data_IF_877682275418
#
_entry.id   IF_877682275418
#
_cell.length_a   1.000
_cell.length_b   1.000
_cell.length_c   1.000
_cell.angle_alpha   90.00
_cell.angle_beta   90.00
_cell.angle_gamma   90.00
#
_symmetry.space_group_name_H-M   'P 1'
#
loop_
_entity.id
_entity.type
_entity.pdbx_description
1 polymer ?
#
# COMPACT_ATOMS: atom_id res chain seq x y z
N UNK A 1 -28.31 -9.15 26.67
CA UNK A 1 -27.75 -9.06 25.26
C UNK A 1 -26.72 -7.46 25.29
N UNK A 2 -27.05 -6.78 26.57
CA UNK A 2 -26.43 -5.38 26.59
C UNK A 2 -24.91 -5.94 27.05
N UNK A 3 -24.19 -6.50 27.28
CA UNK A 3 -22.84 -6.64 27.43
C UNK A 3 -22.14 -7.24 26.52
N UNK A 4 -22.20 -7.83 25.39
CA UNK A 4 -22.29 -8.47 23.80
C UNK A 4 -21.76 -7.09 23.57
N UNK A 5 -22.83 -5.77 23.50
CA UNK A 5 -22.63 -4.69 22.91
C UNK A 5 -21.33 -3.69 23.11
N UNK A 6 -21.33 -3.56 24.53
CA UNK A 6 -20.72 -2.93 25.71
C UNK A 6 -19.10 -3.35 24.95
N UNK A 7 -18.57 -4.63 25.00
CA UNK A 7 -17.38 -5.57 24.88
C UNK A 7 -17.28 -5.09 23.39
N UNK A 8 -17.98 -4.75 22.28
CA UNK A 8 -17.93 -4.84 20.95
C UNK A 8 -17.22 -3.09 20.84
N UNK A 9 -17.72 -2.33 21.40
CA UNK A 9 -17.75 -0.75 21.43
C UNK A 9 -15.89 -0.81 21.73
N UNK A 10 -15.68 -1.25 23.42
CA UNK A 10 -14.42 -1.20 23.53
C UNK A 10 -13.25 -2.15 22.67
N UNK A 11 -13.67 -3.32 21.75
CA UNK A 11 -12.94 -3.43 21.33
C UNK A 11 -12.58 -2.45 19.70
N UNK A 12 -13.76 -2.10 19.27
CA UNK A 12 -13.08 -1.14 18.35
C UNK A 12 -12.43 0.29 18.43
N UNK A 13 -12.85 0.89 19.72
CA UNK A 13 -12.49 2.21 20.38
C UNK A 13 -11.00 1.86 20.38
N UNK A 14 -10.23 0.37 20.87
CA UNK A 14 -9.00 0.10 21.36
C UNK A 14 -8.14 -0.24 19.63
N UNK A 15 -9.18 -0.53 18.56
CA UNK A 15 -8.08 -0.28 17.56
C UNK A 15 -8.31 0.36 16.80
N UNK A 16 -9.00 1.77 17.17
CA UNK A 16 -9.19 2.92 16.47
C UNK A 16 -7.82 3.84 17.36
N UNK A 17 -7.76 3.83 18.26
CA UNK A 17 -6.28 4.02 19.31
C UNK A 17 -5.02 3.82 18.23
N UNK A 18 -5.11 2.40 18.48
CA UNK A 18 -3.79 1.55 17.56
C UNK A 18 -3.77 2.27 16.39
N UNK A 19 -5.13 2.60 15.80
CA UNK A 19 -4.96 3.07 13.77
C UNK A 19 -4.22 4.40 14.00
N UNK A 20 -4.65 5.17 15.16
CA UNK A 20 -4.40 6.77 15.08
C UNK A 20 -2.66 6.85 15.55
N UNK A 21 -2.41 6.13 16.32
CA UNK A 21 -0.89 5.90 16.86
C UNK A 21 -0.49 5.63 15.10
N UNK A 22 -0.55 4.05 14.88
CA UNK A 22 -0.08 4.21 13.81
C UNK A 22 -0.31 5.43 12.45
N UNK A 23 -0.93 5.65 11.99
CA UNK A 23 -1.07 6.96 10.76
C UNK A 23 -0.49 7.69 11.48
N UNK A 24 -0.29 8.08 12.67
CA UNK A 24 0.05 9.90 13.38
C UNK A 24 2.26 9.31 13.30
N UNK A 25 2.26 7.95 13.44
CA UNK A 25 4.07 7.62 13.09
C UNK A 25 4.09 7.59 11.99
N UNK A 26 2.93 7.03 11.08
CA UNK A 26 3.33 6.64 9.39
C UNK A 26 3.05 7.91 8.76
N UNK A 27 2.60 9.13 9.13
CA UNK A 27 1.96 9.87 8.36
C UNK A 27 3.41 11.19 8.56
N UNK A 28 4.78 10.73 8.17
CA UNK A 28 5.35 12.35 8.45
C UNK A 28 5.44 12.86 6.45
N UNK A 29 5.06 14.08 6.95
CA UNK A 29 5.29 14.80 5.43
C UNK A 29 6.24 14.58 4.81
N UNK A 30 7.26 14.41 4.89
CA UNK A 30 8.39 13.93 4.19
C UNK A 30 7.99 12.34 3.54
N UNK A 31 7.22 11.86 4.14
CA UNK A 31 6.93 10.15 3.83
C UNK A 31 5.97 10.26 2.85
N UNK A 32 5.06 11.09 3.28
CA UNK A 32 3.52 10.92 2.26
C UNK A 32 4.10 12.12 0.94
N UNK A 33 4.96 12.83 0.63
CA UNK A 33 5.38 13.67 -0.08
C UNK A 33 6.48 12.44 -0.92
N UNK A 34 7.14 11.69 -0.66
CA UNK A 34 8.07 10.94 -1.08
C UNK A 34 7.26 9.68 -1.71
N UNK A 35 6.17 9.32 -1.19
CA UNK A 35 5.66 7.84 -1.63
C UNK A 35 4.49 8.48 -2.40
N UNK A 36 4.05 9.88 -2.99
CA UNK A 36 3.06 9.82 -3.92
C UNK A 36 4.00 10.61 -4.96
N UNK A 37 5.36 11.65 -4.43
CA UNK A 37 6.23 12.64 -5.80
C UNK A 37 6.84 11.23 -7.02
N UNK A 38 7.21 10.03 -6.11
CA UNK A 38 8.40 9.23 -6.52
C UNK A 38 7.66 8.41 -8.31
N UNK A 39 6.31 7.89 -7.53
CA UNK A 39 5.37 7.41 -8.33
C UNK A 39 5.04 7.92 -9.45
N UNK A 40 4.43 9.19 -8.95
CA UNK A 40 3.89 10.43 -10.26
C UNK A 40 5.33 10.56 -11.02
N UNK A 41 6.48 10.93 -10.42
CA UNK A 41 7.40 11.21 -11.19
C UNK A 41 7.55 9.82 -12.11
N UNK A 42 7.74 8.81 -11.95
CA UNK A 42 7.55 7.82 -12.44
C UNK A 42 6.84 7.28 -13.85
N UNK A 43 5.45 7.77 -13.59
CA UNK A 43 4.61 8.22 -14.86
C UNK A 43 5.05 8.92 -15.45
N UNK A 44 5.07 10.17 -15.16
CA UNK A 44 5.57 11.15 -16.37
C UNK A 44 6.36 10.79 -17.28
N UNK A 45 7.89 10.73 -16.34
CA UNK A 45 8.86 10.39 -17.41
C UNK A 45 9.18 9.37 -18.23
N UNK A 46 8.75 8.58 -17.02
CA UNK A 46 9.01 7.18 -17.63
C UNK A 46 7.76 6.60 -18.96
N UNK A 47 6.56 7.45 -18.53
CA UNK A 47 5.44 6.92 -19.43
C UNK A 47 5.64 7.43 -20.81
N UNK A 48 5.95 8.98 -20.54
CA UNK A 48 6.48 9.98 -21.92
C UNK A 48 7.78 9.45 -22.67
N UNK A 49 8.95 9.11 -22.04
CA UNK A 49 9.70 8.64 -22.58
C UNK A 49 9.77 7.32 -23.25
N UNK A 50 9.03 6.71 -22.75
CA UNK A 50 8.60 4.66 -23.58
C UNK A 50 7.56 5.32 -24.53
N UNK A 51 6.59 5.72 -24.19
CA UNK A 51 6.15 5.85 -25.29
C UNK A 51 6.07 6.67 -26.38
N UNK A 52 7.21 7.11 -26.40
CA UNK A 52 8.33 7.83 -27.57
C UNK A 52 9.21 7.19 -28.45
N UNK A 53 9.39 6.16 -27.27
CA UNK A 53 10.43 4.95 -28.39
C UNK A 53 9.72 3.91 -28.77
N UNK A 54 8.40 3.60 -28.10
CA UNK A 54 7.28 3.14 -29.00
C UNK A 54 6.77 3.59 -30.44
N UNK A 55 6.97 4.84 -30.36
CA UNK A 55 6.60 5.59 -31.49
C UNK A 55 4.66 6.10 -31.41
N UNK A 56 4.30 6.39 -30.25
CA UNK A 56 3.30 6.28 -29.76
C UNK A 56 2.37 5.16 -30.30
N UNK A 57 2.44 4.07 -30.35
CA UNK A 57 1.77 2.86 -30.58
C UNK A 57 1.29 2.55 -29.07
N UNK A 58 -0.07 2.47 -28.99
CA UNK A 58 -0.48 2.24 -27.77
C UNK A 58 -0.69 1.10 -27.24
N UNK A 59 -0.73 0.54 -26.19
CA UNK A 59 -0.35 -0.51 -25.50
C UNK A 59 -1.70 -1.71 -26.02
N UNK A 60 -1.83 -3.21 -26.75
CA UNK A 60 -2.36 -3.82 -26.90
C UNK A 60 -3.08 -4.39 -25.83
N UNK A 61 -3.98 -4.27 -25.18
CA UNK A 61 -4.52 -5.18 -23.89
C UNK A 61 -5.58 -5.83 -24.13
N UNK A 62 -5.90 -6.81 -24.53
CA UNK A 62 -6.94 -7.96 -25.44
C UNK A 62 -7.07 -7.15 -27.09
N UNK A 63 -8.63 -6.60 -26.95
CA UNK A 63 -9.12 -6.10 -28.10
C UNK A 63 -9.15 -4.11 -28.19
N UNK A 64 -8.22 -3.93 -26.61
CA UNK A 64 -8.35 -2.04 -26.86
C UNK A 64 -6.82 -1.94 -26.99
N UNK A 65 -6.57 -0.89 -27.25
CA UNK A 65 -5.17 -0.12 -27.51
C UNK A 65 -5.62 0.42 -26.06
N UNK A 66 -4.20 1.03 -25.26
CA UNK A 66 -4.44 2.13 -24.10
C UNK A 66 -2.97 2.79 -24.10
N UNK A 67 -2.66 4.16 -23.61
CA UNK A 67 -1.94 4.78 -24.41
C UNK A 67 -1.03 3.52 -22.95
N UNK A 68 0.30 4.30 -23.25
CA UNK A 68 1.38 3.12 -22.12
C UNK A 68 1.42 4.59 -20.86
N UNK A 69 1.01 5.71 -20.92
CA UNK A 69 0.97 6.22 -19.58
C UNK A 69 -0.01 5.80 -18.78
N UNK A 70 -1.02 5.62 -19.06
CA UNK A 70 -2.29 4.53 -18.44
C UNK A 70 -2.11 3.28 -18.06
N UNK A 71 -1.83 2.14 -18.78
CA UNK A 71 -1.03 1.39 -18.33
C UNK A 71 -0.21 1.12 -17.52
N UNK A 72 0.53 2.10 -17.26
CA UNK A 72 2.11 2.48 -16.60
C UNK A 72 1.36 2.96 -14.87
N UNK A 73 0.29 3.77 -15.21
CA UNK A 73 -0.58 4.32 -13.84
C UNK A 73 -1.32 3.18 -13.37
N UNK A 74 -1.71 2.30 -14.02
CA UNK A 74 -2.93 1.31 -13.40
C UNK A 74 -1.29 -0.16 -12.13
N UNK A 75 -0.32 0.13 -12.72
CA UNK A 75 1.10 -0.81 -12.58
C UNK A 75 1.48 -0.40 -11.44
N UNK A 76 1.71 1.47 -11.24
CA UNK A 76 2.23 2.47 -10.24
C UNK A 76 1.43 2.81 -8.98
N UNK A 77 0.15 2.29 -9.60
CA UNK A 77 -0.57 1.81 -8.50
C UNK A 77 -0.77 0.72 -7.35
N UNK A 78 -0.72 -0.09 -8.03
CA UNK A 78 0.16 -1.32 -7.14
C UNK A 78 1.22 -1.73 -6.33
N UNK A 79 2.01 -1.16 -7.62
CA UNK A 79 3.44 -1.14 -6.99
C UNK A 79 3.29 0.05 -5.49
N UNK A 80 2.67 1.54 -5.70
CA UNK A 80 2.28 2.03 -4.45
C UNK A 80 2.08 1.31 -3.66
N UNK A 81 0.84 0.28 -3.41
CA UNK A 81 0.23 -0.33 -2.35
C UNK A 81 1.03 -1.31 -1.84
N UNK A 82 2.51 -2.07 -2.95
CA UNK A 82 2.76 -3.48 -2.83
C UNK A 82 4.26 -2.25 -1.34
N UNK A 83 4.66 -1.06 -1.64
CA UNK A 83 5.53 -0.30 -1.17
C UNK A 83 5.01 0.02 0.51
N UNK A 84 3.46 0.88 0.42
CA UNK A 84 3.16 0.95 1.65
C UNK A 84 3.06 -0.01 2.29
N UNK A 85 2.74 -1.42 1.78
CA UNK A 85 2.68 -2.57 2.85
C UNK A 85 4.06 -3.32 3.59
N UNK A 86 4.99 -2.06 3.14
CA UNK A 86 6.42 -2.44 3.74
C UNK A 86 6.61 -2.00 5.02
N UNK A 87 6.07 -0.33 5.38
CA UNK A 87 5.15 0.45 6.27
C UNK A 87 4.88 -0.54 7.45
N UNK A 88 4.26 -1.85 7.13
CA UNK A 88 3.37 -2.45 8.41
C UNK A 88 4.49 -3.13 9.04
N UNK A 89 5.15 -3.69 8.03
CA UNK A 89 6.65 -4.79 8.14
C UNK A 89 7.40 -3.80 9.24
N UNK A 90 7.71 -2.55 8.80
CA UNK A 90 8.48 -1.72 9.02
C UNK A 90 8.25 -1.02 10.91
N UNK A 91 6.98 -0.64 11.26
CA UNK A 91 6.43 -0.42 12.51
C UNK A 91 6.11 -1.37 13.18
N UNK A 92 6.06 -2.84 12.66
CA UNK A 92 5.97 -3.92 13.65
C UNK A 92 7.44 -4.07 14.24
N UNK A 93 8.54 -4.55 13.48
CA UNK A 93 10.04 -4.61 13.30
C UNK A 93 10.54 -3.77 14.41
N UNK A 94 10.15 -2.25 14.45
CA UNK A 94 10.46 -1.26 15.31
C UNK A 94 9.90 -1.33 16.53
N UNK A 95 8.28 -1.78 16.46
CA UNK A 95 7.64 -1.86 18.16
C UNK A 95 8.36 -2.92 18.70
N UNK A 96 8.71 -4.53 18.02
CA UNK A 96 9.80 -5.28 18.38
C UNK A 96 11.06 -5.08 18.83
N UNK A 97 11.97 -4.36 18.34
CA UNK A 97 13.43 -4.03 18.70
C UNK A 97 13.07 -3.49 19.58
N UNK A 98 12.53 -2.30 19.49
CA UNK A 98 12.34 -0.77 20.95
C UNK A 98 11.68 -1.52 21.93
N UNK A 99 11.14 -2.78 21.84
CA UNK A 99 10.39 -3.15 23.02
C UNK A 99 9.18 -2.99 23.48
N UNK A 100 8.74 -2.04 22.80
CA UNK A 100 7.37 -1.08 22.50
C UNK A 100 6.27 -2.20 22.12
N UNK A 101 6.50 -3.09 21.53
CA UNK A 101 5.49 -4.44 21.10
C UNK A 101 4.93 -5.15 22.76
N UNK A 102 6.38 -5.43 23.59
CA UNK A 102 5.66 -5.92 24.80
C UNK A 102 4.90 -4.55 26.01
N UNK A 103 5.19 -3.65 25.42
CA UNK A 103 4.24 -2.46 26.62
C UNK A 103 2.88 -2.13 26.15
N UNK A 104 2.66 -2.51 24.73
CA UNK A 104 1.70 -2.55 23.74
C UNK A 104 0.64 -3.68 24.86
N UNK A 105 1.70 -4.80 24.65
CA UNK A 105 0.56 -5.76 25.01
C UNK A 105 0.47 -5.71 26.69
N UNK A 106 1.16 -5.34 27.54
CA UNK A 106 0.95 -4.78 28.74
C UNK A 106 -0.59 -4.09 29.01
N UNK A 107 -0.60 -3.17 28.30
CA UNK A 107 -1.83 -2.22 28.40
C UNK A 107 -2.98 -2.95 27.56
N UNK A 108 -4.18 -2.60 27.63
CA UNK A 108 -5.48 -3.62 27.49
C UNK A 108 -6.04 -3.42 25.94
N UNK A 109 -4.40 -4.11 25.45
CA UNK A 109 -4.78 -4.38 23.90
C UNK A 109 -4.47 -5.81 23.56
N UNK A 110 -4.73 -7.12 22.46
CA UNK A 110 -4.61 -7.74 21.92
C UNK A 110 -3.90 -7.70 20.98
N UNK A 111 -3.06 -8.82 20.66
CA UNK A 111 -2.42 -8.93 19.19
C UNK A 111 -3.37 -8.90 18.17
N UNK A 112 -4.31 -9.43 18.49
CA UNK A 112 -5.46 -9.62 17.15
C UNK A 112 -5.28 -8.27 16.96
N UNK A 113 -5.88 -7.36 18.03
CA UNK A 113 -6.20 -6.19 17.61
C UNK A 113 -5.13 -4.67 17.03
N UNK A 114 -3.80 -5.16 17.02
CA UNK A 114 -2.83 -4.84 16.91
C UNK A 114 -2.56 -4.99 15.43
N UNK A 115 -2.92 -6.22 14.90
CA UNK A 115 -2.55 -6.95 13.81
C UNK A 115 -3.77 -6.26 12.92
N UNK A 116 -4.84 -6.05 13.22
CA UNK A 116 -6.05 -5.68 12.65
C UNK A 116 -5.65 -3.93 12.63
N UNK A 117 -5.32 -3.48 13.50
CA UNK A 117 -4.94 -1.46 13.38
C UNK A 117 -4.14 -1.58 12.14
N UNK A 118 -2.53 -2.46 12.42
CA UNK A 118 -1.49 -2.40 11.07
C UNK A 118 -2.17 -2.88 9.92
N UNK A 119 -2.91 -3.85 9.42
CA UNK A 119 -3.48 -4.09 8.09
C UNK A 119 -4.38 -2.87 7.93
N UNK A 120 -5.64 -2.25 8.88
CA UNK A 120 -6.40 -0.74 8.47
C UNK A 120 -5.28 -0.08 8.06
N UNK A 121 -4.22 0.64 8.98
CA UNK A 121 -3.42 1.33 8.48
C UNK A 121 -3.04 1.24 7.27
N UNK A 122 -2.53 0.14 6.20
CA UNK A 122 -1.75 -0.08 5.16
C UNK A 122 -2.68 0.17 4.42
N UNK A 123 -4.29 -0.07 4.90
CA UNK A 123 -5.46 -0.01 3.53
C UNK A 123 -5.89 1.44 3.01
N UNK A 124 -5.83 2.19 4.37
CA UNK A 124 -5.57 3.36 4.39
C UNK A 124 -4.70 4.24 3.64
N UNK A 125 -3.61 3.76 3.91
CA UNK A 125 -2.02 4.53 3.18
C UNK A 125 -2.05 4.42 1.95
N UNK A 126 -2.36 3.20 1.79
CA UNK A 126 -2.69 2.38 0.27
C UNK A 126 -3.78 3.78 -0.93
N UNK A 127 -4.75 3.00 -0.12
CA UNK A 127 -5.96 4.05 -0.67
C UNK A 127 -6.24 5.39 -0.85
N UNK A 128 -5.26 6.27 0.20
CA UNK A 128 -5.10 7.91 0.00
C UNK A 128 -4.12 7.82 -1.15
N UNK A 129 -2.55 7.32 -1.11
CA UNK A 129 -1.41 7.09 -2.16
C UNK A 129 -2.07 6.99 -3.72
N UNK A 130 -2.66 5.83 -3.81
CA UNK A 130 -3.77 5.79 -4.99
C UNK A 130 -4.31 6.60 -5.27
N UNK A 131 -5.31 7.39 -4.56
CA UNK A 131 -6.29 8.43 -5.47
C UNK A 131 -5.21 9.85 -5.59
N UNK A 132 -4.35 9.93 -4.73
CA UNK A 132 -3.28 11.11 -4.48
C UNK A 132 -2.73 10.70 -6.07
N UNK A 133 -2.13 9.45 -6.53
CA UNK A 133 -2.08 8.92 -7.71
C UNK A 133 -2.51 9.50 -9.08
N UNK A 134 -3.95 8.83 -8.80
CA UNK A 134 -4.79 8.60 -10.14
C UNK A 134 -5.09 10.82 -10.00
N UNK A 135 -5.35 11.10 -8.93
CA UNK A 135 -5.71 12.58 -9.12
C UNK A 135 -4.56 13.63 -9.82
N UNK A 136 -3.24 13.31 -9.72
CA UNK A 136 -2.16 13.76 -10.06
C UNK A 136 -2.30 13.29 -11.88
N UNK A 137 -2.61 12.12 -11.83
CA UNK A 137 -2.18 11.43 -13.46
C UNK A 137 -3.68 11.66 -14.44
N UNK A 138 -4.49 11.81 -13.27
CA UNK A 138 -6.12 12.41 -14.31
C UNK A 138 -5.80 13.36 -15.77
N UNK A 139 -4.73 14.23 -15.89
CA UNK A 139 -4.55 14.74 -17.26
C UNK A 139 -4.19 14.12 -17.80
N UNK A 140 -3.36 13.27 -17.63
CA UNK A 140 -2.42 11.99 -18.80
C UNK A 140 -3.04 11.19 -18.95
N UNK A 141 -3.94 10.46 -18.33
CA UNK A 141 -4.66 9.31 -18.26
C UNK A 141 -6.54 9.34 -19.06
N UNK A 142 -6.84 10.82 -19.12
CA UNK A 142 -8.16 10.96 -19.30
C UNK A 142 -8.89 10.09 -20.52
N UNK A 143 -8.01 10.13 -21.50
CA UNK A 143 -8.44 10.04 -22.65
C UNK A 143 -8.71 8.06 -22.60
N UNK A 144 -7.95 7.61 -22.14
CA UNK A 144 -7.79 5.43 -22.08
C UNK A 144 -9.01 5.44 -21.02
N UNK A 145 -9.23 6.09 -19.60
CA UNK A 145 -9.84 5.64 -18.65
C UNK A 145 -11.30 5.55 -19.38
N UNK A 146 -11.91 4.23 -19.08
CA UNK A 146 -13.53 4.70 -18.57
C UNK A 146 -13.86 4.43 -17.37
N UNK A 147 -14.48 5.54 -16.30
CA UNK A 147 -14.56 5.36 -15.39
C UNK A 147 -15.50 4.73 -14.75
N UNK A 148 -15.88 3.59 -14.88
CA UNK A 148 -17.25 2.89 -14.92
C UNK A 148 -17.24 2.36 -13.03
N UNK A 149 -18.72 2.29 -12.49
CA UNK A 149 -18.76 1.93 -11.40
C UNK A 149 -18.35 0.63 -10.44
N UNK A 150 -18.18 -0.39 -11.31
CA UNK A 150 -17.42 -1.43 -11.73
C UNK A 150 -16.40 -1.59 -11.31
N UNK A 151 -15.52 -0.78 -12.57
CA UNK A 151 -13.83 -0.60 -12.65
C UNK A 151 -13.69 -0.18 -11.60
N UNK A 152 -14.43 1.03 -10.71
CA UNK A 152 -13.74 1.86 -9.63
C UNK A 152 -14.14 0.78 -8.30
N UNK A 153 -14.66 -0.50 -8.63
CA UNK A 153 -14.73 -1.14 -7.64
C UNK A 153 -13.99 -2.29 -7.34
N UNK A 154 -13.39 -2.85 -8.58
CA UNK A 154 -12.81 -3.86 -8.63
C UNK A 154 -11.23 -3.41 -8.36
N UNK A 155 -11.08 -1.74 -8.86
CA UNK A 155 -9.89 -1.08 -8.30
C UNK A 155 -9.28 -0.97 -6.56
N UNK A 156 -10.57 -0.17 -6.08
CA UNK A 156 -10.74 -0.46 -4.76
C UNK A 156 -10.33 -1.94 -4.36
N UNK A 157 -11.15 -2.88 -4.58
CA UNK A 157 -11.23 -4.08 -4.58
C UNK A 157 -9.86 -4.59 -4.43
N UNK A 158 -9.42 -4.46 -5.25
CA UNK A 158 -7.94 -4.93 -5.45
C UNK A 158 -6.70 -4.26 -4.83
N UNK A 159 -7.13 -2.47 -4.62
CA UNK A 159 -5.76 -2.37 -3.76
C UNK A 159 -6.01 -2.96 -2.01
N UNK A 160 -7.34 -2.75 -2.12
CA UNK A 160 -7.92 -3.43 -0.81
C UNK A 160 -6.72 -4.92 -0.52
N UNK A 161 -7.13 -5.79 -1.65
CA UNK A 161 -6.41 -7.26 -1.57
C UNK A 161 -4.70 -7.27 -1.62
N UNK A 162 -4.29 -6.12 -2.15
CA UNK A 162 -3.14 -6.40 -2.38
C UNK A 162 -2.30 -5.72 -1.36
N UNK A 163 -2.92 -4.61 -0.51
CA UNK A 163 -2.45 -3.84 0.92
C UNK A 163 -2.92 -5.18 1.93
N UNK A 164 -3.98 -5.36 2.36
CA UNK A 164 -4.06 -7.36 2.93
C UNK A 164 -3.11 -8.28 2.77
N UNK A 165 -2.10 -8.84 1.28
CA UNK A 165 -1.45 -9.62 0.96
C UNK A 165 -0.29 -9.56 1.58
N UNK A 166 0.02 -8.43 0.95
CA UNK A 166 1.19 -7.58 1.21
C UNK A 166 1.59 -6.92 2.35
N UNK A 167 0.78 -6.57 3.51
CA UNK A 167 0.92 -6.32 4.61
C UNK A 167 0.89 -7.81 5.94
N UNK A 168 -0.14 -8.45 5.52
CA UNK A 168 0.11 -9.45 6.16
C UNK A 168 1.66 -10.22 6.04
N UNK A 169 1.88 -10.28 4.78
CA UNK A 169 3.19 -11.15 4.18
C UNK A 169 4.22 -10.36 5.11
N UNK A 170 4.74 -9.07 5.03
CA UNK A 170 5.92 -7.99 5.93
C UNK A 170 5.75 -7.82 7.26
N UNK A 171 4.48 -8.67 7.87
CA UNK A 171 4.36 -8.60 9.27
C UNK A 171 4.45 -9.68 9.63
N UNK A 172 4.50 -10.86 8.76
CA UNK A 172 5.25 -12.35 9.35
C UNK A 172 6.24 -11.95 9.42
N UNK A 173 7.30 -11.79 7.96
CA UNK A 173 8.78 -11.71 8.17
C UNK A 173 9.62 -10.85 8.52
N UNK A 174 8.48 -9.73 9.15
CA UNK A 174 8.98 -8.90 10.29
C UNK A 174 8.89 -9.80 12.03
N UNK A 175 8.35 -10.63 11.76
CA UNK A 175 8.07 -11.53 13.14
C UNK A 175 9.23 -13.15 13.05
N UNK A 176 9.31 -13.15 12.32
CA UNK A 176 11.07 -14.29 12.02
C UNK A 176 12.53 -13.71 12.33
N UNK A 177 12.43 -12.41 11.50
CA UNK A 177 13.79 -11.85 11.69
C UNK A 177 14.10 -11.27 12.51
N UNK A 178 15.80 -11.38 12.83
CA UNK A 178 16.26 -10.67 14.24
C UNK A 178 17.27 -9.62 13.83
N UNK A 179 17.79 -9.06 12.85
CA UNK A 179 18.32 -7.88 12.66
C UNK A 179 17.38 -7.42 11.87
N UNK A 180 17.82 -5.61 11.58
CA UNK A 180 17.10 -4.84 10.71
C UNK A 180 17.62 -5.47 9.09
N UNK A 181 19.32 -5.51 9.00
CA UNK A 181 19.53 -5.74 7.75
C UNK A 181 19.21 -7.24 7.22
N UNK A 182 18.81 -8.19 7.99
CA UNK A 182 18.31 -9.42 7.20
C UNK A 182 16.58 -8.87 7.08
N UNK A 183 15.82 -8.47 7.61
CA UNK A 183 14.60 -7.80 7.18
C UNK A 183 14.74 -6.96 5.77
N UNK A 184 15.43 -6.16 5.64
CA UNK A 184 15.79 -5.43 4.10
C UNK A 184 16.05 -5.96 3.29
N UNK A 185 17.09 -6.77 3.79
CA UNK A 185 17.47 -7.85 2.47
C UNK A 185 16.67 -8.71 2.24
N UNK A 186 15.75 -9.26 2.92
CA UNK A 186 14.87 -10.42 2.48
C UNK A 186 13.43 -9.75 2.13
N UNK A 187 13.68 -8.23 2.23
CA UNK A 187 11.74 -7.32 2.24
C UNK A 187 12.18 -7.26 0.76
N UNK A 188 13.32 -6.47 0.49
CA UNK A 188 13.20 -6.09 -0.61
C UNK A 188 13.72 -6.92 -1.87
N UNK A 189 14.45 -7.86 -1.89
CA UNK A 189 14.66 -8.98 -2.50
C UNK A 189 13.61 -9.42 -3.03
N UNK A 190 12.74 -9.69 -2.51
CA UNK A 190 11.65 -10.64 -2.58
C UNK A 190 10.24 -9.44 -3.30
N UNK A 191 10.47 -8.35 -2.70
CA UNK A 191 9.62 -7.26 -3.39
C UNK A 191 9.70 -7.14 -5.07
N UNK A 192 11.42 -6.70 -5.11
CA UNK A 192 12.02 -7.02 -6.87
C UNK A 192 11.46 -8.64 -7.21
N UNK A 193 11.06 -9.77 -6.49
CA UNK A 193 11.03 -10.66 -7.41
C UNK A 193 8.99 -10.55 -7.81
N UNK A 194 8.17 -10.08 -7.05
CA UNK A 194 6.96 -9.43 -7.18
C UNK A 194 7.04 -8.53 -8.11
N UNK A 195 7.92 -7.35 -8.37
CA UNK A 195 7.64 -6.67 -9.20
C UNK A 195 8.23 -6.56 -10.65
N UNK A 196 8.87 -8.31 -11.24
CA UNK A 196 9.47 -8.74 -12.15
C UNK A 196 8.29 -9.79 -12.65
N UNK A 197 7.52 -9.74 -11.50
CA UNK A 197 6.67 -11.10 -12.05
C UNK A 197 5.06 -10.54 -12.92
N UNK A 198 5.31 -8.81 -12.26
CA UNK A 198 3.94 -8.24 -12.58
C UNK A 198 4.32 -7.73 -14.15
N UNK A 199 3.06 -7.50 -15.05
CA UNK A 199 3.39 -7.18 -16.30
C UNK A 199 3.53 -5.77 -16.60
N UNK A 200 4.21 -5.02 -15.76
CA UNK A 200 4.26 -3.88 -15.40
C UNK A 200 5.83 -3.75 -15.82
N UNK A 201 6.40 -4.67 -16.06
CA UNK A 201 8.12 -4.03 -15.50
C UNK A 201 8.72 -5.42 -17.10
#
# INVERSE_FOLDING_TARGET
>A
MKMKSIAKYVFISRVLLLLYRNLFAAIDKMFLIWQILLPVFQIYIMGYAYSALIGDQGISVGALSISYVSFLTAGMMGFNVMQGSQIAGTIFWNDKRNGMFQQILAMPFNKIQYVIANLVTLIIIGLTSATAIILIGLPTIFQDINITLWGMSYTIFALVAGSVFFGSFTIILSTKMKSSETYNVFSNGLFIFFIFVSSVF
#
